data_IF_148404642131
#
_entry.id   IF_148404642131
#
_cell.length_a   1.000
_cell.length_b   1.000
_cell.length_c   1.000
_cell.angle_alpha   90.00
_cell.angle_beta   90.00
_cell.angle_gamma   90.00
#
_symmetry.space_group_name_H-M   'P 1'
#
loop_
_entity.id
_entity.type
_entity.pdbx_description
1 polymer ?
#
# COMPACT_ATOMS: atom_id res chain seq x y z
N UNK A 1 4.22 20.65 6.27
CA UNK A 1 4.74 21.17 5.15
C UNK A 1 6.63 20.85 5.00
N UNK A 2 6.79 21.55 6.25
CA UNK A 2 8.44 21.91 6.90
C UNK A 2 9.17 20.34 6.90
N UNK A 3 8.31 19.46 7.99
CA UNK A 3 8.95 18.05 7.67
C UNK A 3 9.18 17.40 6.71
N UNK A 4 8.20 17.15 6.02
CA UNK A 4 8.26 16.74 4.30
C UNK A 4 9.41 16.92 3.89
N UNK A 5 9.72 18.51 3.39
CA UNK A 5 10.89 18.95 3.03
C UNK A 5 12.20 18.66 3.66
N UNK A 6 12.20 18.85 4.76
CA UNK A 6 13.19 17.69 5.43
C UNK A 6 13.49 16.72 5.40
N UNK A 7 12.46 16.17 4.59
CA UNK A 7 12.81 14.28 4.61
C UNK A 7 13.59 14.19 3.03
N UNK A 8 12.91 15.12 1.96
CA UNK A 8 13.20 15.29 0.83
C UNK A 8 14.49 16.00 0.60
N UNK A 9 14.92 16.92 1.38
CA UNK A 9 16.26 17.62 1.65
C UNK A 9 17.53 16.37 1.64
N UNK A 10 17.24 15.46 3.09
CA UNK A 10 17.84 14.29 3.47
C UNK A 10 17.95 13.20 2.11
N UNK A 11 16.99 13.14 1.60
CA UNK A 11 17.05 11.93 0.75
C UNK A 11 17.61 12.60 -0.74
N UNK A 12 17.50 13.79 -1.10
CA UNK A 12 18.50 14.15 -1.64
C UNK A 12 20.11 15.01 -1.65
N UNK A 13 20.22 15.72 -0.41
CA UNK A 13 21.69 14.90 -0.07
C UNK A 13 22.11 13.73 0.06
N UNK A 14 21.42 12.89 0.78
CA UNK A 14 22.17 11.03 0.53
C UNK A 14 22.24 10.89 -0.72
N UNK A 15 21.25 11.36 -1.65
CA UNK A 15 21.46 11.29 -3.66
C UNK A 15 22.79 11.51 -4.08
N UNK A 16 22.44 13.10 -3.80
CA UNK A 16 23.95 13.63 -4.55
C UNK A 16 25.88 13.19 -3.70
N UNK A 17 25.60 12.79 -2.57
CA UNK A 17 26.69 12.09 -1.85
C UNK A 17 26.89 10.94 -2.18
N UNK A 18 25.97 9.72 -2.97
CA UNK A 18 26.07 8.46 -2.89
C UNK A 18 26.00 7.99 -4.51
N UNK A 19 25.80 9.02 -5.27
CA UNK A 19 25.81 9.09 -6.74
C UNK A 19 26.91 8.48 -7.32
N UNK A 20 28.25 8.54 -6.74
CA UNK A 20 29.42 8.17 -6.64
C UNK A 20 29.81 6.83 -6.29
N UNK A 21 29.02 6.42 -5.67
CA UNK A 21 29.69 5.35 -4.87
C UNK A 21 28.49 4.11 -4.73
N UNK A 22 28.42 3.12 -5.31
CA UNK A 22 27.61 2.03 -6.10
C UNK A 22 27.53 0.85 -4.53
N UNK A 23 27.77 1.75 -3.76
CA UNK A 23 27.57 0.96 -2.41
C UNK A 23 25.84 0.82 -1.67
N UNK A 24 24.97 0.27 -1.63
CA UNK A 24 23.75 -0.16 -1.04
C UNK A 24 23.99 0.90 0.03
N UNK A 25 23.48 1.59 0.89
CA UNK A 25 23.04 1.84 2.33
C UNK A 25 22.42 1.62 2.84
N UNK A 26 22.04 0.13 3.32
CA UNK A 26 21.10 -0.45 3.95
C UNK A 26 20.81 0.35 5.29
N UNK A 27 21.92 1.17 5.82
CA UNK A 27 21.53 1.34 7.29
C UNK A 27 20.87 3.12 6.71
N UNK A 28 21.11 3.54 5.64
CA UNK A 28 20.27 4.65 5.61
C UNK A 28 19.09 4.56 5.01
N UNK A 29 18.20 3.22 4.53
CA UNK A 29 16.86 2.93 4.08
C UNK A 29 16.82 2.53 5.26
N UNK A 30 17.39 1.75 6.32
CA UNK A 30 16.41 1.71 7.47
C UNK A 30 16.40 2.94 8.37
N UNK A 31 16.99 3.39 8.60
CA UNK A 31 16.90 5.12 9.34
C UNK A 31 15.50 5.73 9.03
N UNK A 32 15.85 6.00 7.64
CA UNK A 32 14.70 6.73 6.81
C UNK A 32 13.42 6.07 7.10
N UNK A 33 13.76 4.66 7.16
CA UNK A 33 11.76 3.95 7.01
C UNK A 33 11.49 4.38 8.55
N UNK A 34 12.56 3.91 9.21
CA UNK A 34 12.20 4.04 10.56
C UNK A 34 11.20 5.94 11.43
N UNK A 35 12.13 6.42 10.70
CA UNK A 35 11.73 8.10 10.63
C UNK A 35 10.66 8.10 10.20
N UNK A 36 10.34 7.93 9.36
CA UNK A 36 9.02 8.06 8.32
C UNK A 36 7.99 7.25 9.13
N UNK A 37 8.59 5.92 9.51
CA UNK A 37 6.82 4.99 10.23
C UNK A 37 7.12 6.04 11.68
N UNK A 38 7.55 6.66 12.20
CA UNK A 38 7.20 7.71 13.51
C UNK A 38 6.32 8.68 12.85
N UNK A 39 6.89 9.15 11.91
CA UNK A 39 6.74 10.50 11.40
C UNK A 39 5.07 10.15 11.10
N UNK A 40 4.59 8.89 10.33
CA UNK A 40 3.53 9.16 9.46
C UNK A 40 2.38 8.36 10.73
N UNK A 41 3.01 7.72 11.36
CA UNK A 41 2.05 6.82 12.71
C UNK A 41 1.73 7.28 13.73
N UNK A 42 2.74 8.61 14.71
CA UNK A 42 2.51 9.70 15.53
C UNK A 42 2.08 10.66 15.32
N UNK A 43 1.72 11.11 13.48
CA UNK A 43 0.55 12.25 12.78
C UNK A 43 -0.26 12.07 13.38
N UNK A 44 -1.45 12.64 13.85
CA UNK A 44 -2.79 12.78 14.53
C UNK A 44 -3.52 12.89 13.13
N UNK A 45 -4.41 13.27 12.80
CA UNK A 45 -5.80 13.15 11.54
C UNK A 45 -5.26 13.84 10.42
N UNK A 46 -3.68 14.21 10.56
CA UNK A 46 -3.06 14.94 9.16
C UNK A 46 -3.39 14.19 7.68
N UNK A 47 -3.61 12.71 7.61
CA UNK A 47 -3.50 12.22 6.62
C UNK A 47 -5.11 12.22 5.73
N UNK A 48 -5.68 13.29 6.37
CA UNK A 48 -7.43 14.09 5.65
C UNK A 48 -8.58 12.50 5.53
N UNK A 49 -9.56 12.57 5.22
CA UNK A 49 -10.96 12.23 5.79
C UNK A 49 -10.90 10.64 5.56
N UNK A 50 -10.07 9.92 5.16
CA UNK A 50 -9.94 8.27 5.22
C UNK A 50 -9.60 8.15 6.52
N UNK A 51 -8.49 8.66 6.51
CA UNK A 51 -7.21 8.21 7.89
C UNK A 51 -8.61 8.52 9.17
N UNK A 52 -9.31 9.51 9.34
CA UNK A 52 -10.63 9.85 9.95
C UNK A 52 -11.34 8.91 10.19
N UNK A 53 -11.86 8.11 8.65
CA UNK A 53 -13.31 7.48 9.02
C UNK A 53 -12.58 5.55 9.58
N UNK A 54 -11.05 5.73 9.01
CA UNK A 54 -10.25 4.38 9.98
C UNK A 54 -10.16 4.64 11.31
N UNK A 55 -10.14 5.44 11.72
CA UNK A 55 -10.16 6.11 13.25
C UNK A 55 -11.46 5.58 13.92
N UNK A 56 -12.51 6.20 13.12
CA UNK A 56 -13.82 6.42 14.01
C UNK A 56 -14.39 4.56 14.09
N UNK A 57 -14.14 4.10 12.42
CA UNK A 57 -14.49 2.74 12.60
C UNK A 57 -14.03 1.79 13.47
N UNK A 58 -12.73 1.69 14.24
CA UNK A 58 -12.16 1.22 14.93
C UNK A 58 -12.57 1.62 16.51
N UNK A 59 -13.14 2.74 16.46
CA UNK A 59 -13.40 3.18 17.94
C UNK A 59 -14.90 2.62 18.15
N UNK A 60 -15.59 2.31 16.98
CA UNK A 60 -16.89 2.13 16.95
C UNK A 60 -16.82 0.53 16.81
N UNK A 61 -15.92 0.00 16.47
CA UNK A 61 -15.43 -1.74 16.99
C UNK A 61 -15.13 -1.43 18.00
N UNK A 62 -14.21 -0.66 18.90
CA UNK A 62 -13.71 -1.15 20.15
C UNK A 62 -15.02 -1.10 21.11
N UNK A 63 -15.75 0.07 20.82
CA UNK A 63 -16.94 0.57 21.86
C UNK A 63 -18.52 -0.50 21.65
N UNK A 64 -18.28 -1.40 20.83
CA UNK A 64 -19.28 -2.34 20.47
C UNK A 64 -18.55 -3.88 21.23
N UNK A 65 -17.98 -3.57 21.26
CA UNK A 65 -17.23 -4.92 21.86
C UNK A 65 -17.15 -5.13 23.70
N UNK A 66 -16.75 -3.48 24.05
CA UNK A 66 -17.43 -2.79 25.50
C UNK A 66 -18.55 -3.11 25.65
N UNK A 67 -19.22 -3.09 25.08
CA UNK A 67 -20.70 -3.03 25.53
C UNK A 67 -21.57 -4.37 25.45
N UNK A 68 -20.40 -5.41 25.34
CA UNK A 68 -20.83 -6.69 25.13
C UNK A 68 -21.52 -7.43 23.83
N UNK A 69 -20.92 -6.37 22.71
CA UNK A 69 -21.08 -6.75 21.52
C UNK A 69 -20.21 -8.19 21.59
N UNK A 70 -21.13 -9.22 20.29
CA UNK A 70 -19.67 -10.37 20.34
C UNK A 70 -19.01 -10.18 19.62
N UNK A 71 -17.74 -10.18 19.19
CA UNK A 71 -16.31 -9.93 18.69
C UNK A 71 -16.53 -10.84 17.31
N UNK A 72 -17.47 -11.68 17.00
CA UNK A 72 -17.44 -12.45 15.80
C UNK A 72 -18.99 -12.12 14.88
N UNK A 73 -19.63 -11.43 15.84
CA UNK A 73 -20.73 -10.48 15.04
C UNK A 73 -20.49 -8.96 14.12
N UNK A 74 -19.57 -8.65 15.57
CA UNK A 74 -18.68 -7.21 14.70
C UNK A 74 -18.26 -7.43 12.96
N UNK A 75 -17.18 -8.77 13.55
CA UNK A 75 -16.49 -9.29 12.48
C UNK A 75 -17.64 -9.28 10.86
N UNK A 76 -18.55 -10.34 11.04
CA UNK A 76 -19.61 -10.96 10.26
C UNK A 76 -20.02 -9.31 9.86
N UNK A 77 -20.59 -8.23 10.81
CA UNK A 77 -20.87 -6.90 10.04
C UNK A 77 -20.28 -6.50 9.49
N UNK A 78 -18.65 -6.13 9.47
CA UNK A 78 -18.04 -5.74 8.94
C UNK A 78 -17.85 -6.06 7.52
N UNK A 79 -18.32 -7.79 7.28
CA UNK A 79 -18.20 -8.73 6.08
C UNK A 79 -18.59 -8.58 5.16
N UNK A 80 -19.28 -7.02 5.06
CA UNK A 80 -19.87 -6.53 3.99
C UNK A 80 -18.99 -5.34 3.14
N UNK A 81 -18.10 -5.59 3.80
CA UNK A 81 -17.06 -4.63 3.20
C UNK A 81 -16.24 -5.16 2.60
N UNK A 82 -16.33 -6.18 2.16
CA UNK A 82 -15.41 -7.52 0.91
C UNK A 82 -13.52 -7.34 1.39
N UNK A 83 -13.34 -6.00 2.46
CA UNK A 83 -11.69 -6.76 2.66
C UNK A 83 -11.12 -7.39 3.99
N UNK A 84 -11.88 -8.75 4.11
CA UNK A 84 -11.99 -9.76 5.58
C UNK A 84 -10.91 -9.53 5.98
N UNK A 85 -9.26 -9.40 5.52
CA UNK A 85 -7.88 -8.98 5.98
C UNK A 85 -7.58 -7.61 6.88
N UNK A 86 -8.30 -7.00 6.55
CA UNK A 86 -8.45 -5.36 7.21
C UNK A 86 -9.06 -5.15 8.46
N UNK A 87 -10.48 -6.58 8.35
CA UNK A 87 -10.95 -5.72 9.20
C UNK A 87 -11.08 -7.23 10.50
N UNK A 88 -10.42 -8.47 9.79
CA UNK A 88 -9.57 -9.32 10.81
C UNK A 88 -8.27 -8.91 11.90
N UNK A 89 -7.66 -7.78 10.74
CA UNK A 89 -6.47 -7.06 11.59
C UNK A 89 -6.77 -6.06 12.69
N UNK A 90 -8.10 -5.35 12.33
CA UNK A 90 -8.93 -4.19 13.01
C UNK A 90 -9.44 -5.38 14.45
N UNK A 91 -10.12 -6.28 13.94
CA UNK A 91 -10.11 -6.81 15.55
C UNK A 91 -9.68 -7.32 16.21
N UNK A 92 -8.38 -8.07 15.67
CA UNK A 92 -7.10 -8.55 16.40
C UNK A 92 -6.25 -7.24 16.41
N UNK A 93 -6.40 -6.37 16.62
CA UNK A 93 -5.42 -5.28 16.92
C UNK A 93 -6.73 -4.86 18.30
N UNK A 94 -7.89 -4.76 18.21
CA UNK A 94 -8.83 -4.23 19.41
C UNK A 94 -8.89 -4.99 20.35
N UNK A 95 -8.42 -6.30 20.26
CA UNK A 95 -8.52 -6.97 21.20
C UNK A 95 -7.20 -6.82 22.30
N UNK A 96 -6.25 -6.14 21.34
CA UNK A 96 -4.84 -5.46 22.19
C UNK A 96 -4.94 -4.17 23.03
N UNK A 97 -5.75 -3.65 22.23
CA UNK A 97 -5.72 -1.97 22.25
C UNK A 97 -7.46 -1.29 22.05
N UNK A 98 -7.46 -0.32 22.22
CA UNK A 98 -8.73 0.47 22.24
C UNK A 98 -8.69 1.73 21.95
N UNK A 99 -7.24 2.06 22.06
CA UNK A 99 -6.56 3.13 21.50
C UNK A 99 -6.48 3.25 20.03
N UNK A 100 -7.30 4.31 19.18
CA UNK A 100 -6.77 4.26 17.96
C UNK A 100 -6.03 5.17 17.11
N UNK A 101 -4.83 5.93 18.06
CA UNK A 101 -4.10 6.51 18.16
C UNK A 101 -2.58 4.58 17.65
N UNK A 102 -2.82 4.59 18.58
CA UNK A 102 -2.22 2.71 18.64
C UNK A 102 -2.28 2.01 17.64
N UNK A 103 -3.57 1.27 17.51
CA UNK A 103 -4.02 1.42 15.87
C UNK A 103 -3.57 1.55 14.48
N UNK A 104 -3.49 2.74 14.78
CA UNK A 104 -3.07 3.70 13.16
C UNK A 104 -1.40 3.32 13.30
N UNK A 105 -0.62 3.55 14.59
CA UNK A 105 0.37 3.15 14.72
C UNK A 105 1.03 1.72 14.07
N UNK A 106 0.08 0.72 14.77
CA UNK A 106 0.65 -0.51 14.60
C UNK A 106 0.22 -0.85 12.63
N UNK A 107 -0.97 -0.44 12.28
CA UNK A 107 -0.95 -0.51 10.73
C UNK A 107 -0.15 -0.01 9.81
N UNK A 108 0.54 1.33 10.56
CA UNK A 108 1.20 2.18 9.68
C UNK A 108 2.79 1.46 9.86
N UNK A 109 3.57 0.69 11.29
CA UNK A 109 4.43 0.03 10.86
C UNK A 109 4.27 -1.17 10.48
N UNK A 110 3.43 -1.83 10.40
CA UNK A 110 3.43 -2.90 9.44
C UNK A 110 3.08 -2.19 7.47
N UNK A 111 2.58 -1.71 7.44
CA UNK A 111 3.14 -0.89 5.73
C UNK A 111 4.28 -0.53 5.41
N UNK A 112 5.28 0.62 6.84
CA UNK A 112 6.18 0.80 6.60
C UNK A 112 7.47 -0.55 6.34
N UNK A 113 7.38 -1.96 7.00
CA UNK A 113 8.28 -2.94 7.00
C UNK A 113 7.80 -3.97 5.81
N UNK A 114 6.71 -3.95 5.47
CA UNK A 114 5.90 -4.27 4.00
C UNK A 114 7.24 -3.86 2.63
N UNK A 115 6.97 -2.05 2.53
CA UNK A 115 7.66 -1.04 1.83
C UNK A 115 9.29 -1.29 2.04
N UNK A 116 9.77 -1.57 3.03
CA UNK A 116 11.31 -1.34 3.51
C UNK A 116 11.55 -3.14 2.58
N UNK A 117 11.41 -4.08 3.27
CA UNK A 117 11.50 -4.97 2.59
C UNK A 117 11.29 -5.30 1.29
N UNK A 118 10.56 -4.48 0.57
CA UNK A 118 10.36 -4.06 -1.11
C UNK A 118 11.51 -3.90 -1.60
N UNK A 119 12.31 -2.49 -0.94
CA UNK A 119 12.74 -1.06 -1.11
C UNK A 119 14.45 -1.77 -1.36
N UNK A 120 14.37 -2.68 -0.10
CA UNK A 120 15.69 -3.41 0.37
C UNK A 120 16.02 -4.60 -1.24
N UNK A 121 14.98 -4.98 -1.30
CA UNK A 121 14.87 -6.44 -2.55
C UNK A 121 15.29 -5.64 -3.72
N UNK A 122 14.65 -4.71 -3.99
CA UNK A 122 13.84 -4.42 -5.47
C UNK A 122 14.68 -3.06 -6.25
N UNK A 123 15.21 -2.03 -5.13
CA UNK A 123 15.73 -0.78 -5.18
C UNK A 123 17.26 -1.12 -5.42
N UNK A 124 17.57 -0.66 -6.13
CA UNK A 124 19.48 -0.33 -6.54
C UNK A 124 20.02 0.74 -6.06
N UNK A 125 19.32 1.67 -6.36
CA UNK A 125 19.80 3.38 -5.84
C UNK A 125 18.29 3.76 -4.80
N UNK A 126 19.02 3.44 -3.19
CA UNK A 126 18.08 3.82 -2.37
C UNK A 126 17.56 5.30 -1.91
N UNK A 127 18.86 6.39 -1.99
CA UNK A 127 18.48 7.83 -2.04
C UNK A 127 17.13 7.91 -3.39
N UNK A 128 17.67 7.72 -4.23
CA UNK A 128 16.77 7.85 -5.42
C UNK A 128 15.59 7.15 -5.34
N UNK A 129 15.50 6.04 -5.17
CA UNK A 129 14.11 5.36 -4.99
C UNK A 129 13.18 5.92 -3.38
N UNK A 130 13.69 6.46 -2.65
CA UNK A 130 13.23 7.11 -1.68
C UNK A 130 12.65 8.22 -1.52
N UNK A 131 13.21 8.99 -2.83
CA UNK A 131 13.36 10.83 -3.45
C UNK A 131 12.12 9.93 -4.06
N UNK A 132 11.47 9.10 -5.45
CA UNK A 132 10.59 9.01 -5.67
C UNK A 132 9.31 8.10 -5.22
N UNK A 133 9.44 7.50 -3.83
CA UNK A 133 8.49 7.31 -2.98
C UNK A 133 8.21 8.59 -2.63
N UNK A 134 9.00 9.47 -1.59
CA UNK A 134 8.51 11.16 -1.59
C UNK A 134 7.52 11.83 -2.22
N UNK A 135 7.62 11.66 -3.14
CA UNK A 135 7.05 12.54 -4.42
C UNK A 135 5.96 12.04 -5.43
N UNK A 136 5.40 10.31 -5.08
CA UNK A 136 4.57 9.99 -5.72
C UNK A 136 3.98 9.36 -4.71
N UNK A 137 4.42 8.28 -3.73
CA UNK A 137 3.44 7.66 -2.60
C UNK A 137 3.08 7.94 -1.09
N UNK A 138 4.23 8.79 -0.60
CA UNK A 138 4.47 9.15 0.92
C UNK A 138 3.02 9.31 1.55
N UNK A 139 2.63 10.62 0.49
CA UNK A 139 1.15 11.04 0.99
C UNK A 139 -0.06 10.40 1.50
N UNK A 140 0.05 9.27 0.41
CA UNK A 140 -0.73 7.77 0.28
C UNK A 140 -1.12 7.49 1.45
N UNK A 141 0.47 7.22 2.22
CA UNK A 141 0.74 6.09 3.81
C UNK A 141 -0.12 6.78 4.60
N UNK A 142 -0.45 8.07 4.58
CA UNK A 142 -1.21 8.90 5.81
C UNK A 142 -2.72 8.81 5.82
N UNK A 143 -3.07 8.77 4.24
CA UNK A 143 -4.55 8.15 4.39
C UNK A 143 -4.90 7.07 3.72
N UNK A 144 -4.75 6.74 3.13
CA UNK A 144 -4.89 4.91 2.22
C UNK A 144 -4.91 3.71 2.89
N UNK A 145 -4.83 3.67 4.39
CA UNK A 145 -4.02 2.49 5.23
C UNK A 145 -4.58 1.25 4.39
N UNK A 146 -5.61 0.88 4.42
CA UNK A 146 -5.71 -0.56 3.94
C UNK A 146 -5.04 -0.71 1.84
N UNK A 147 -4.89 -0.07 1.49
CA UNK A 147 -4.61 0.30 0.27
C UNK A 147 -3.17 0.08 0.26
N UNK A 148 -2.27 0.94 0.96
CA UNK A 148 -1.47 1.28 1.24
C UNK A 148 -0.44 -0.25 1.54
N UNK A 149 -1.18 -0.94 2.42
CA UNK A 149 -0.94 -2.28 2.89
C UNK A 149 -0.94 -3.27 2.35
N UNK A 150 -2.00 -3.36 1.55
CA UNK A 150 -2.68 -4.42 0.12
C UNK A 150 -1.02 -4.03 -0.72
N UNK A 151 -0.56 -2.75 -1.61
CA UNK A 151 0.13 -2.70 -2.33
C UNK A 151 1.65 -3.03 -1.54
N UNK A 152 1.89 -3.02 -0.39
CA UNK A 152 3.10 -3.59 0.14
C UNK A 152 3.23 -4.36 0.00
N UNK A 153 2.30 -5.42 0.07
CA UNK A 153 2.13 -6.80 0.02
C UNK A 153 2.58 -7.50 -1.08
N UNK A 154 1.51 -6.75 -2.41
CA UNK A 154 1.92 -6.87 -3.45
C UNK A 154 2.89 -7.06 -3.84
N UNK A 155 3.72 -6.09 -3.72
CA UNK A 155 5.09 -5.94 -3.89
C UNK A 155 6.22 -7.19 -3.64
N UNK A 156 5.79 -7.35 -2.37
CA UNK A 156 6.60 -8.80 -2.07
C UNK A 156 6.43 -9.76 -3.23
N UNK A 157 5.42 -9.69 -3.84
CA UNK A 157 5.40 -10.73 -5.02
C UNK A 157 6.13 -10.80 -6.14
N UNK A 158 7.00 -9.51 -6.40
CA UNK A 158 7.54 -8.93 -7.57
C UNK A 158 8.59 -10.38 -7.86
N UNK A 159 9.16 -10.55 -6.97
CA UNK A 159 10.55 -12.15 -6.55
C UNK A 159 9.73 -12.75 -7.38
N UNK A 160 8.64 -13.71 -7.08
CA UNK A 160 7.77 -14.91 -7.80
C UNK A 160 7.73 -14.59 -9.43
N UNK A 161 6.90 -13.51 -9.65
CA UNK A 161 6.98 -13.15 -11.27
C UNK A 161 8.58 -13.00 -11.88
N UNK A 162 9.91 -12.42 -11.32
CA UNK A 162 10.85 -12.60 -11.56
C UNK A 162 11.42 -14.03 -11.75
N UNK A 163 11.16 -14.96 -10.80
CA UNK A 163 11.39 -16.52 -10.51
C UNK A 163 10.09 -17.00 -11.25
N UNK A 164 9.55 -16.81 -11.81
CA UNK A 164 8.53 -17.62 -12.69
C UNK A 164 7.82 -18.71 -11.74
N UNK A 165 7.20 -18.36 -10.68
CA UNK A 165 6.42 -19.31 -9.37
C UNK A 165 5.41 -18.95 -9.20
N UNK A 166 4.56 -19.31 -9.66
CA UNK A 166 3.09 -18.86 -9.91
C UNK A 166 2.10 -19.55 -8.88
N UNK A 167 2.29 -20.47 -7.91
CA UNK A 167 1.71 -20.31 -6.29
C UNK A 167 2.24 -19.93 -5.45
N UNK A 168 3.54 -18.86 -5.24
CA UNK A 168 3.80 -18.51 -4.16
C UNK A 168 3.43 -16.79 -4.57
N UNK A 169 3.57 -16.38 -6.01
CA UNK A 169 2.72 -15.27 -6.42
C UNK A 169 1.21 -15.37 -6.35
N UNK A 170 0.38 -16.22 -6.78
CA UNK A 170 -1.07 -16.00 -6.15
C UNK A 170 -1.16 -16.43 -4.54
N UNK A 171 -0.75 -17.05 -3.87
CA UNK A 171 -0.53 -16.93 -2.33
C UNK A 171 -0.37 -15.61 -1.84
N UNK A 172 0.69 -15.12 -2.15
CA UNK A 172 1.07 -13.62 -1.88
C UNK A 172 0.29 -12.60 -2.40
N UNK A 173 -0.32 -12.62 -3.50
CA UNK A 173 -1.64 -11.68 -4.33
C UNK A 173 -3.03 -11.97 -3.72
N UNK A 174 -3.54 -13.43 -3.65
CA UNK A 174 -4.71 -13.72 -2.34
C UNK A 174 -4.27 -12.44 -1.21
N UNK A 175 -3.41 -12.94 -0.27
CA UNK A 175 -3.10 -12.33 1.06
C UNK A 175 -3.38 -10.33 0.73
N UNK A 176 -2.64 -9.65 -0.49
CA UNK A 176 -2.72 -8.48 -0.59
C UNK A 176 -4.23 -8.18 -0.91
N UNK A 177 -5.42 -8.94 -1.66
CA UNK A 177 -6.86 -9.03 -2.20
C UNK A 177 -7.27 -9.13 -0.71
N UNK A 178 -7.41 -9.57 -0.05
CA UNK A 178 -7.73 -9.27 1.88
C UNK A 178 -7.51 -8.10 2.28
N UNK A 179 -6.85 -7.65 2.11
CA UNK A 179 -6.25 -6.42 2.66
C UNK A 179 -7.11 -5.05 1.75
N UNK A 180 -6.93 -5.54 0.69
CA UNK A 180 -7.39 -4.40 -0.43
C UNK A 180 -7.61 -4.97 -2.23
N UNK A 181 -8.78 -4.41 -2.28
CA UNK A 181 -9.34 -5.42 -3.43
C UNK A 181 -8.80 -5.11 -4.57
N UNK A 182 -8.21 -3.59 -4.72
CA UNK A 182 -7.20 -3.16 -5.82
C UNK A 182 -6.01 -3.53 -6.27
N UNK A 183 -5.67 -4.55 -5.37
CA UNK A 183 -4.36 -5.23 -5.88
C UNK A 183 -4.42 -6.19 -6.50
N UNK A 184 -5.65 -6.59 -7.43
CA UNK A 184 -5.85 -7.53 -8.52
C UNK A 184 -5.26 -6.97 -9.64
N UNK A 185 -5.09 -5.67 -9.67
CA UNK A 185 -4.88 -5.01 -10.56
C UNK A 185 -3.33 -5.33 -10.87
N UNK A 186 -3.04 -5.73 -10.04
CA UNK A 186 -1.45 -6.37 -9.90
C UNK A 186 -1.25 -7.47 -10.49
N UNK A 187 -2.04 -8.35 -10.54
CA UNK A 187 -2.26 -9.53 -10.98
C UNK A 187 -2.01 -10.05 -12.34
N UNK A 188 -2.41 -8.60 -13.93
CA UNK A 188 -1.45 -9.72 -14.84
C UNK A 188 -0.48 -9.38 -15.00
N UNK A 189 0.60 -8.34 -14.46
CA UNK A 189 2.36 -8.68 -14.27
C UNK A 189 2.33 -9.71 -14.24
N UNK A 190 2.52 -10.95 -13.79
CA UNK A 190 2.77 -12.22 -13.83
C UNK A 190 2.82 -12.51 -15.21
N UNK A 191 2.17 -12.19 -15.86
CA UNK A 191 1.82 -12.64 -17.59
C UNK A 191 2.41 -11.91 -18.34
N UNK A 192 3.17 -10.85 -18.18
CA UNK A 192 3.80 -9.67 -18.78
C UNK A 192 5.59 -10.62 -18.90
N UNK A 193 6.09 -11.01 -20.40
CA UNK A 193 7.04 -11.60 -19.90
C UNK A 193 8.03 -10.55 -19.68
N UNK A 194 9.16 -10.98 -18.93
CA UNK A 194 10.85 -10.48 -18.47
C UNK A 194 11.46 -10.34 -19.18
N UNK A 195 11.31 -9.51 -20.91
CA UNK A 195 12.15 -9.12 -21.83
C UNK A 195 12.30 -7.71 -22.03
N UNK A 196 13.31 -7.12 -22.90
CA UNK A 196 13.43 -5.60 -23.27
C UNK A 196 12.30 -5.73 -24.66
N UNK A 197 11.52 -5.33 -24.59
CA UNK A 197 10.23 -4.56 -25.52
C UNK A 197 11.09 -3.86 -26.60
N UNK A 198 10.81 -3.45 -27.73
CA UNK A 198 11.25 -2.90 -28.70
C UNK A 198 10.74 -1.86 -28.26
N UNK A 199 11.25 -0.41 -28.99
CA UNK A 199 10.48 0.82 -28.59
C UNK A 199 8.82 0.94 -29.22
N UNK A 200 9.07 0.34 -30.37
CA UNK A 200 8.10 0.37 -31.30
C UNK A 200 6.58 -0.36 -30.65
N UNK A 201 7.04 -1.49 -30.25
CA UNK A 201 6.03 -2.23 -29.20
C UNK A 201 5.62 -1.44 -28.63
N UNK A 202 6.35 -0.73 -27.18
CA UNK A 202 5.70 0.45 -26.59
C UNK A 202 5.23 1.41 -26.49
N UNK A 203 5.61 1.73 -28.29
CA UNK A 203 4.75 3.02 -28.81
C UNK A 203 3.64 2.52 -28.49
N UNK A 204 3.12 1.45 -29.30
CA UNK A 204 2.47 0.54 -30.10
C UNK A 204 1.38 0.50 -29.04
N UNK A 205 2.05 -0.15 -27.96
CA UNK A 205 0.84 -0.51 -26.50
C UNK A 205 0.18 0.77 -26.36
N UNK A 206 0.68 2.10 -25.86
CA UNK A 206 1.18 3.02 -25.25
C UNK A 206 -0.81 3.74 -26.43
N UNK A 207 -0.47 4.07 -27.55
CA UNK A 207 -1.21 4.33 -28.40
C UNK A 207 -2.54 3.45 -28.11
N UNK A 208 -2.60 2.55 -28.44
CA UNK A 208 -3.43 1.51 -27.78
C UNK A 208 -4.38 1.76 -26.68
N UNK A 209 -3.82 1.87 -25.80
CA UNK A 209 -4.32 2.46 -24.22
C UNK A 209 -4.91 3.65 -24.32
N UNK A 210 -3.99 4.42 -24.80
CA UNK A 210 -4.92 5.86 -25.16
C UNK A 210 -5.81 6.18 -26.11
N UNK A 211 -6.05 5.17 -27.34
CA UNK A 211 -7.50 5.02 -28.06
C UNK A 211 -7.96 4.63 -27.21
N UNK A 212 -7.99 3.40 -26.82
CA UNK A 212 -8.93 2.60 -26.04
C UNK A 212 -9.51 3.96 -24.16
N UNK A 213 -8.87 4.64 -23.63
CA UNK A 213 -8.77 5.15 -22.70
C UNK A 213 -9.64 6.89 -23.46
N UNK A 214 -9.88 6.85 -25.00
CA UNK A 214 -10.19 7.71 -25.14
C UNK A 214 -11.94 7.71 -25.65
N UNK A 215 -12.48 6.25 -25.53
CA UNK A 215 -13.61 5.25 -25.73
C UNK A 215 -14.21 5.67 -24.54
N UNK A 216 -15.57 5.32 -24.56
CA UNK A 216 -16.61 5.23 -23.31
C UNK A 216 -16.41 4.12 -23.02
N UNK A 217 -15.38 3.25 -23.27
CA UNK A 217 -15.00 1.83 -22.87
C UNK A 217 -15.26 1.49 -21.29
N UNK A 218 -13.78 2.06 -20.83
CA UNK A 218 -13.50 2.29 -19.17
C UNK A 218 -14.04 3.00 -18.48
N UNK A 219 -15.24 3.85 -18.78
CA UNK A 219 -15.83 4.49 -17.46
C UNK A 219 -17.35 3.59 -17.83
N UNK A 220 -18.24 2.84 -18.74
CA UNK A 220 -18.85 1.53 -19.01
C UNK A 220 -18.11 0.48 -18.10
N UNK A 221 -17.22 0.06 -18.00
CA UNK A 221 -16.32 -0.53 -16.89
C UNK A 221 -16.18 -0.24 -15.88
N UNK A 222 -15.62 0.89 -15.34
CA UNK A 222 -16.09 1.30 -14.03
C UNK A 222 -17.38 1.88 -13.41
N UNK A 223 -18.60 2.08 -14.59
CA UNK A 223 -19.91 2.22 -13.78
C UNK A 223 -19.90 0.61 -13.58
N UNK A 224 -19.78 0.00 -14.38
CA UNK A 224 -20.24 -1.76 -13.94
C UNK A 224 -19.91 -2.29 -13.04
N UNK A 225 -18.60 -2.34 -12.23
CA UNK A 225 -17.77 -2.06 -11.27
C UNK A 225 -18.46 -1.88 -10.08
N UNK A 226 -18.86 -0.24 -10.41
CA UNK A 226 -18.86 0.20 -9.21
C UNK A 226 -20.88 0.06 -8.62
N UNK A 227 -21.53 -0.54 -9.37
CA UNK A 227 -23.09 -0.93 -9.65
C UNK A 227 -22.59 -2.23 -8.58
N UNK A 228 -21.84 -2.89 -9.18
CA UNK A 228 -21.93 -4.38 -8.19
C UNK A 228 -21.10 -4.29 -6.95
N UNK A 229 -20.41 -3.06 -6.74
CA UNK A 229 -19.86 -2.90 -5.10
C UNK A 229 -21.12 -1.98 -4.45
N UNK A 230 -21.70 -1.46 -5.09
CA UNK A 230 -23.32 -0.64 -4.08
C UNK A 230 -24.79 -1.42 -4.17
N UNK A 231 -24.61 -2.72 -5.36
CA UNK A 231 -25.18 -3.94 -4.75
C UNK A 231 -25.43 -4.92 -3.83
N UNK A 232 -24.09 -4.96 -3.14
CA UNK A 232 -23.53 -6.04 -2.39
C UNK A 232 -23.60 -5.38 -1.22
#
# INVERSE_FOLDING_TARGET
>A
MVLYLLFYIVALYAYLTTVKSKQKNVNFLFYYFVCSTIFVGISDMLGGYDRYIYAELFNDLTNNIDNGGNIFQSFIFELYDKEIGYDFLNVAIAIITKNRYIFIFIVTVMIYTVLYRSFKQYVENYPFGVMLFLALMFFFTFTYLRQMLGVGIAWLSIKYIIQRRPWPFVGVMSLAFLFHNSALIFFPMYFIPIRKFAPNTIITIMGLCLLIGLTPLPSAVFAAYGDVSDSG
#
